data_IF_253742739304
#
_entry.id   IF_253742739304
#
_cell.length_a   1.000
_cell.length_b   1.000
_cell.length_c   1.000
_cell.angle_alpha   90.00
_cell.angle_beta   90.00
_cell.angle_gamma   90.00
#
_symmetry.space_group_name_H-M   'P 1'
#
loop_
_entity.id
_entity.type
_entity.pdbx_description
1 polymer ?
#
# COMPACT_ATOMS: atom_id res chain seq x y z
N UNK A 1 -20.54 2.67 -11.75
CA UNK A 1 -19.96 1.80 -10.76
C UNK A 1 -18.72 2.20 -9.58
N UNK A 2 -18.14 3.22 -9.98
CA UNK A 2 -17.24 3.80 -9.40
C UNK A 2 -17.82 5.39 -8.32
N UNK A 3 -19.24 5.49 -8.69
CA UNK A 3 -20.12 6.48 -7.81
C UNK A 3 -20.21 5.49 -6.61
N UNK A 4 -21.45 4.22 -7.15
CA UNK A 4 -21.52 4.00 -6.25
C UNK A 4 -20.38 3.23 -5.33
N UNK A 5 -19.13 2.86 -5.62
CA UNK A 5 -18.50 2.81 -4.54
C UNK A 5 -17.92 3.29 -3.55
N UNK A 6 -18.02 5.44 -3.80
CA UNK A 6 -17.69 6.22 -4.03
C UNK A 6 -18.91 6.45 -2.73
N UNK A 7 -19.94 6.44 -3.12
CA UNK A 7 -21.41 6.31 -1.53
C UNK A 7 -21.25 5.64 -1.05
N UNK A 8 -20.77 4.27 -0.99
CA UNK A 8 -20.74 3.32 0.20
C UNK A 8 -19.67 3.38 0.69
N UNK A 9 -18.60 4.16 0.76
CA UNK A 9 -17.08 4.36 1.09
C UNK A 9 -17.25 5.73 2.15
N UNK A 10 -18.14 6.79 1.37
CA UNK A 10 -18.77 7.78 2.05
C UNK A 10 -19.77 7.24 3.32
N UNK A 11 -20.58 6.36 3.36
CA UNK A 11 -21.42 5.84 4.12
C UNK A 11 -20.50 5.45 5.58
N UNK A 12 -19.75 4.17 4.83
CA UNK A 12 -18.69 3.71 5.91
C UNK A 12 -17.91 4.65 6.60
N UNK A 13 -17.28 5.87 6.38
CA UNK A 13 -16.41 6.39 6.64
C UNK A 13 -17.09 7.01 7.43
N UNK A 14 -18.68 7.63 7.59
CA UNK A 14 -19.70 8.49 8.29
C UNK A 14 -19.88 7.40 9.39
N UNK A 15 -20.06 6.43 9.34
CA UNK A 15 -20.29 5.40 10.34
C UNK A 15 -19.42 5.05 11.37
N UNK A 16 -18.32 5.12 10.67
CA UNK A 16 -16.60 4.82 11.77
C UNK A 16 -16.26 6.00 12.34
N UNK A 17 -16.73 6.84 11.80
CA UNK A 17 -17.27 8.68 12.75
C UNK A 17 -18.00 8.71 13.97
N UNK A 18 -18.92 8.02 13.50
CA UNK A 18 -20.56 8.08 14.85
C UNK A 18 -20.69 7.29 15.57
N UNK A 19 -21.09 6.16 14.95
CA UNK A 19 -21.00 5.17 15.72
C UNK A 19 -20.01 3.90 16.10
N UNK A 20 -18.84 4.64 17.00
CA UNK A 20 -17.70 3.87 16.96
C UNK A 20 -17.22 2.45 18.00
N UNK A 21 -18.38 2.28 18.68
CA UNK A 21 -18.34 0.86 19.27
C UNK A 21 -18.60 -0.03 18.17
N UNK A 22 -19.08 0.35 16.88
CA UNK A 22 -19.11 -0.49 15.83
C UNK A 22 -18.29 0.00 14.60
N UNK A 23 -17.63 -0.46 14.04
CA UNK A 23 -16.79 0.25 12.44
C UNK A 23 -15.44 0.47 12.86
N UNK A 24 -14.95 -0.35 13.94
CA UNK A 24 -13.50 0.07 13.97
C UNK A 24 -12.75 0.49 13.30
N UNK A 25 -11.87 1.72 13.62
CA UNK A 25 -11.20 3.29 12.48
C UNK A 25 -10.35 3.55 13.47
N UNK A 26 -9.51 4.30 13.00
CA UNK A 26 -8.27 5.47 13.48
C UNK A 26 -8.93 6.89 13.46
N UNK A 27 -10.15 7.10 12.15
CA UNK A 27 -10.95 7.73 11.93
C UNK A 27 -11.25 8.82 12.98
N UNK A 28 -11.69 8.39 13.83
CA UNK A 28 -12.34 9.51 14.99
C UNK A 28 -10.97 9.79 15.45
N UNK A 29 -10.08 9.08 15.91
CA UNK A 29 -8.76 9.68 16.93
C UNK A 29 -7.99 10.45 15.82
N UNK A 30 -8.01 10.77 14.77
CA UNK A 30 -7.55 11.44 13.92
C UNK A 30 -7.93 12.74 13.70
N UNK A 31 -9.20 12.85 13.44
CA UNK A 31 -10.04 13.54 13.63
C UNK A 31 -10.40 14.82 15.05
N UNK A 32 -10.44 13.72 16.45
CA UNK A 32 -10.18 14.56 17.52
C UNK A 32 -8.53 14.82 17.84
N UNK A 33 -7.64 14.38 17.01
CA UNK A 33 -6.09 14.84 17.47
C UNK A 33 -5.72 16.40 16.28
N UNK A 34 -6.69 16.11 15.22
CA UNK A 34 -7.07 17.70 14.28
C UNK A 34 -7.42 18.55 14.71
N UNK A 35 -8.67 18.30 15.45
CA UNK A 35 -9.39 19.41 16.35
C UNK A 35 -8.36 20.07 17.39
N UNK A 36 -8.38 19.37 18.53
CA UNK A 36 -7.54 19.85 19.78
C UNK A 36 -6.10 20.63 19.05
N UNK A 37 -5.50 20.79 17.91
CA UNK A 37 -4.27 21.32 17.46
C UNK A 37 -2.97 20.90 18.77
N UNK A 38 -3.07 19.53 19.17
CA UNK A 38 -1.76 19.94 19.56
C UNK A 38 -0.44 19.06 19.66
N UNK A 39 -1.00 18.65 18.33
CA UNK A 39 0.99 18.81 17.22
C UNK A 39 0.34 17.94 16.12
N UNK A 40 1.03 19.22 15.49
CA UNK A 40 0.81 18.10 13.94
C UNK A 40 1.54 17.79 13.70
N UNK A 41 1.83 16.61 13.22
CA UNK A 41 2.72 15.50 12.26
C UNK A 41 2.27 15.39 10.93
N UNK A 42 0.87 15.26 10.69
CA UNK A 42 0.60 14.82 8.99
C UNK A 42 -0.03 15.78 8.50
N UNK A 43 0.12 15.99 7.32
CA UNK A 43 -0.77 16.46 6.53
C UNK A 43 -2.18 16.15 6.35
N UNK A 44 -2.80 15.28 7.36
CA UNK A 44 -4.56 14.95 7.50
C UNK A 44 -4.83 15.64 8.24
N UNK A 45 -4.43 16.30 9.34
CA UNK A 45 -4.88 17.15 10.13
C UNK A 45 -4.77 18.24 9.86
N UNK A 46 -4.39 18.84 8.52
CA UNK A 46 -4.81 20.19 7.97
C UNK A 46 -5.41 20.18 7.06
N UNK A 47 -5.96 18.92 6.62
CA UNK A 47 -6.95 18.43 5.70
C UNK A 47 -8.58 18.27 6.07
N UNK A 48 -8.50 17.91 7.38
CA UNK A 48 -9.41 16.60 7.92
C UNK A 48 -10.11 17.80 9.01
N UNK A 49 -10.06 18.57 9.48
CA UNK A 49 -10.01 19.69 10.74
C UNK A 49 -10.52 20.98 10.18
N UNK A 50 -10.20 21.66 9.05
CA UNK A 50 -11.16 22.36 8.45
C UNK A 50 -12.32 22.27 7.42
N UNK A 51 -12.21 20.84 6.93
CA UNK A 51 -13.83 20.52 6.32
C UNK A 51 -14.68 20.02 7.33
N UNK A 52 -13.87 19.36 9.12
CA UNK A 52 -14.96 19.45 9.69
C UNK A 52 -15.38 20.37 9.76
N UNK A 53 -14.60 21.50 10.25
CA UNK A 53 -15.47 22.73 10.64
C UNK A 53 -16.70 23.08 9.33
N UNK A 54 -16.38 22.55 8.33
CA UNK A 54 -17.29 23.40 7.19
C UNK A 54 -18.63 22.73 6.91
N UNK A 55 -18.39 20.97 7.26
CA UNK A 55 -19.09 20.30 6.42
C UNK A 55 -19.85 19.30 7.64
N UNK A 56 -18.66 19.13 8.68
CA UNK A 56 -19.21 17.75 9.54
C UNK A 56 -18.54 17.12 9.49
N UNK A 57 -19.13 15.63 10.05
CA UNK A 57 -18.44 14.23 9.86
C UNK A 57 -18.85 14.16 8.37
N UNK A 58 -20.36 14.51 7.80
CA UNK A 58 -20.02 13.98 6.24
C UNK A 58 -19.34 14.62 5.69
N UNK A 59 -18.78 16.11 5.64
CA UNK A 59 -17.32 16.47 4.83
C UNK A 59 -16.17 15.44 4.83
N UNK A 60 -16.01 15.13 6.04
CA UNK A 60 -14.56 14.23 6.83
C UNK A 60 -14.65 12.73 5.69
N UNK A 61 -15.91 12.27 6.01
CA UNK A 61 -15.99 11.08 5.40
C UNK A 61 -16.44 11.16 3.59
N UNK A 62 -16.62 11.82 3.31
CA UNK A 62 -16.59 12.20 1.91
C UNK A 62 -15.12 12.81 0.75
N UNK A 63 -14.34 13.46 2.14
CA UNK A 63 -13.03 13.89 1.60
C UNK A 63 -12.01 12.49 1.67
N UNK A 64 -12.23 11.22 3.02
CA UNK A 64 -11.58 10.14 2.85
C UNK A 64 -11.88 9.31 1.91
N UNK A 65 -13.22 9.09 1.39
CA UNK A 65 -13.59 8.52 0.31
C UNK A 65 -13.18 8.87 -1.32
N UNK A 66 -13.04 10.18 -0.89
CA UNK A 66 -12.37 10.96 -2.65
C UNK A 66 -11.11 10.43 -2.33
N UNK A 67 -10.84 10.64 -1.61
CA UNK A 67 -8.94 9.95 -1.54
C UNK A 67 -8.59 8.35 -1.77
N UNK A 68 -9.64 7.68 -1.73
CA UNK A 68 -9.66 6.50 -1.60
C UNK A 68 -10.47 5.70 -3.63
N UNK A 69 -11.32 6.76 -3.94
CA UNK A 69 -11.45 6.70 -5.25
C UNK A 69 -10.35 6.82 -6.31
N UNK A 70 -9.52 8.23 -5.81
CA UNK A 70 -8.32 8.83 -6.89
C UNK A 70 -7.60 7.64 -6.58
N UNK A 71 -7.24 6.84 -5.21
CA UNK A 71 -5.87 5.98 -5.18
C UNK A 71 -6.39 4.79 -6.85
N UNK A 72 -7.70 4.74 -6.61
CA UNK A 72 -7.95 3.42 -8.07
C UNK A 72 -7.61 3.87 -9.02
N UNK A 73 -8.35 5.77 -9.26
CA UNK A 73 -8.00 6.22 -10.16
C UNK A 73 -6.97 6.30 -10.84
N UNK A 74 -5.81 6.41 -10.01
CA UNK A 74 -4.61 6.39 -10.34
C UNK A 74 -4.07 5.02 -10.51
N UNK A 75 -4.30 3.87 -9.76
CA UNK A 75 -4.02 2.41 -10.00
C UNK A 75 -4.35 1.94 -11.15
N UNK A 76 -6.01 2.57 -11.82
CA UNK A 76 -6.19 2.23 -13.07
C UNK A 76 -5.76 2.75 -14.30
N UNK A 77 -5.26 4.24 -14.17
CA UNK A 77 -4.23 4.85 -15.04
C UNK A 77 -3.22 4.05 -15.38
N UNK A 78 -2.37 3.80 -14.15
CA UNK A 78 -1.14 2.82 -14.50
C UNK A 78 -1.25 1.44 -14.53
N UNK A 79 -2.63 1.01 -15.11
CA UNK A 79 -2.64 -0.23 -15.54
C UNK A 79 -2.80 0.22 -17.25
N UNK A 80 -3.60 0.82 -17.21
CA UNK A 80 -3.82 1.78 -19.19
C UNK A 80 -2.28 1.53 -19.36
N UNK A 81 -1.24 2.92 -18.88
CA UNK A 81 -0.57 2.98 -19.07
C UNK A 81 0.77 1.58 -19.31
N UNK A 82 0.48 0.27 -18.26
CA UNK A 82 1.39 -0.30 -18.24
C UNK A 82 0.62 -2.02 -19.28
N UNK A 83 -0.34 -1.79 -19.94
CA UNK A 83 -1.38 -3.11 -20.68
C UNK A 83 -1.38 -2.55 -22.13
N UNK A 84 -0.84 -3.25 -23.21
CA UNK A 84 -1.42 -2.60 -24.29
C UNK A 84 -2.88 -3.02 -24.34
N UNK A 85 -3.36 -2.29 -25.76
CA UNK A 85 -4.46 -2.40 -26.29
C UNK A 85 -5.72 -2.61 -24.94
N UNK A 86 -5.75 -1.89 -23.63
CA UNK A 86 -6.84 -1.72 -22.61
C UNK A 86 -7.57 -0.10 -23.13
N UNK A 87 -8.55 -0.18 -23.07
CA UNK A 87 -9.48 1.11 -22.95
C UNK A 87 -8.97 1.65 -21.82
N UNK A 88 -9.66 2.87 -21.50
CA UNK A 88 -9.81 3.43 -20.40
C UNK A 88 -10.79 3.26 -19.12
N UNK A 89 -12.07 2.71 -19.79
CA UNK A 89 -13.02 2.63 -18.90
C UNK A 89 -13.04 1.21 -18.73
N UNK A 90 -12.28 0.10 -19.57
CA UNK A 90 -12.15 -1.22 -19.16
C UNK A 90 -10.91 -1.24 -17.70
N UNK A 91 -10.04 0.03 -18.19
CA UNK A 91 -8.88 0.01 -16.79
C UNK A 91 -9.55 0.14 -15.83
N UNK A 92 -10.46 1.42 -15.62
CA UNK A 92 -11.21 2.25 -14.51
C UNK A 92 -12.11 0.59 -13.87
N UNK A 93 -12.68 -0.21 -14.45
CA UNK A 93 -13.44 -0.98 -14.32
C UNK A 93 -12.15 -2.31 -13.14
N UNK A 94 -11.04 -2.31 -14.30
CA UNK A 94 -10.11 -3.34 -13.66
C UNK A 94 -9.82 -2.82 -11.99
N UNK A 95 -9.42 -1.46 -11.90
CA UNK A 95 -9.19 -1.02 -10.90
C UNK A 95 -9.71 -0.99 -9.61
N UNK A 96 -11.12 -0.52 -10.19
CA UNK A 96 -12.00 -0.90 -8.98
C UNK A 96 -12.13 -2.35 -8.60
N UNK A 97 -12.60 -3.22 -9.29
CA UNK A 97 -12.15 -5.14 -8.91
C UNK A 97 -11.18 -5.17 -8.56
N UNK A 98 -9.92 -4.56 -8.75
CA UNK A 98 -8.24 -5.64 -7.89
C UNK A 98 -8.53 -4.45 -6.63
N UNK A 99 -9.31 -2.88 -6.75
CA UNK A 99 -9.00 -2.82 -5.31
C UNK A 99 -10.39 -3.81 -4.12
N UNK A 100 -11.10 -4.47 -4.65
CA UNK A 100 -11.85 -5.53 -3.51
C UNK A 100 -10.92 -6.83 -2.89
N UNK A 101 -9.25 -6.43 -3.68
CA UNK A 101 -9.12 -7.73 -3.29
C UNK A 101 -8.20 -7.14 -2.15
N UNK A 102 -8.57 -8.50 -1.61
CA UNK A 102 -8.00 -8.73 0.45
C UNK A 102 -7.33 -10.17 0.21
N UNK A 103 -6.66 -9.90 1.46
CA UNK A 103 -5.69 -11.44 1.53
C UNK A 103 -6.91 -12.16 1.55
N UNK A 104 -6.29 -13.62 1.11
CA UNK A 104 -7.28 -14.73 1.20
C UNK A 104 -7.70 -15.46 2.03
N UNK A 105 -9.48 -15.92 2.20
CA UNK A 105 -10.12 -16.90 2.89
C UNK A 105 -9.65 -18.41 2.81
N UNK A 106 -8.90 -18.05 4.62
CA UNK A 106 -8.54 -19.82 4.75
C UNK A 106 -9.09 -20.04 5.52
N UNK A 107 -9.95 -21.76 5.88
CA UNK A 107 -10.38 -21.85 7.58
C UNK A 107 -8.82 -21.71 8.62
N UNK A 108 -9.81 -21.33 9.61
CA UNK A 108 -8.69 -21.43 10.69
C UNK A 108 -7.65 -20.35 10.49
N UNK A 109 -7.57 -19.22 9.51
CA UNK A 109 -6.87 -18.32 8.26
C UNK A 109 -6.12 -17.39 9.71
N UNK A 110 -6.56 -17.11 10.85
CA UNK A 110 -6.07 -16.22 11.61
C UNK A 110 -6.98 -15.05 11.64
N UNK A 111 -6.92 -13.70 11.11
CA UNK A 111 -7.84 -12.61 11.38
C UNK A 111 -7.99 -12.38 9.71
N UNK A 112 -9.54 -11.50 9.43
CA UNK A 112 -9.69 -11.34 8.36
C UNK A 112 -8.48 -9.93 7.91
N UNK A 113 -8.28 -9.08 8.83
CA UNK A 113 -7.10 -8.11 8.43
C UNK A 113 -6.28 -7.91 8.88
N UNK A 114 -6.09 -8.09 10.10
CA UNK A 114 -5.05 -8.41 11.23
C UNK A 114 -3.92 -9.58 10.82
N UNK A 115 -2.57 -9.06 10.54
CA UNK A 115 -1.20 -10.11 10.16
C UNK A 115 -1.36 -10.14 8.59
N UNK A 116 -2.76 -9.43 8.04
CA UNK A 116 -2.27 -9.45 6.87
C UNK A 116 -1.73 -8.24 5.71
N UNK A 117 -1.16 -8.71 4.81
CA UNK A 117 -0.47 -7.06 3.66
C UNK A 117 -1.33 -7.06 2.77
N UNK A 118 -2.08 -5.95 2.41
CA UNK A 118 -3.18 -5.84 1.19
C UNK A 118 -2.86 -4.76 0.55
N UNK A 119 -3.37 -3.97 -0.52
CA UNK A 119 -3.67 -2.97 -1.03
C UNK A 119 -4.46 -1.88 -0.71
N UNK A 120 -5.81 -2.25 -0.54
CA UNK A 120 -6.77 -1.29 0.28
C UNK A 120 -7.18 -1.62 1.45
N UNK A 121 -6.99 -0.54 2.16
CA UNK A 121 -7.46 -0.21 3.63
C UNK A 121 -8.53 0.67 3.78
N UNK A 122 -9.31 0.36 5.15
CA UNK A 122 -10.68 1.06 4.89
C UNK A 122 -10.51 1.90 6.19
N UNK A 123 -9.90 2.22 7.26
CA UNK A 123 -9.71 2.39 8.30
C UNK A 123 -8.83 3.25 8.33
N UNK A 124 -7.58 2.70 8.10
CA UNK A 124 -6.65 4.16 8.50
C UNK A 124 -6.29 5.75 7.24
N UNK A 125 -7.05 6.49 7.97
CA UNK A 125 -7.29 7.65 7.18
C UNK A 125 -5.63 7.87 6.72
N UNK A 126 -4.42 8.13 7.41
CA UNK A 126 -3.21 8.70 7.21
C UNK A 126 -2.95 7.19 5.45
N UNK A 127 -3.08 6.44 5.99
CA UNK A 127 -2.86 5.25 4.33
C UNK A 127 -4.11 5.55 3.39
N UNK A 128 -5.27 6.17 3.61
CA UNK A 128 -6.20 6.21 3.01
C UNK A 128 -5.47 6.99 1.47
N UNK A 129 -5.17 8.07 2.38
CA UNK A 129 -4.82 9.73 1.61
C UNK A 129 -3.40 9.68 1.25
N UNK A 130 -2.80 8.53 1.58
CA UNK A 130 -0.98 8.97 1.00
C UNK A 130 -1.40 8.12 -0.11
N UNK A 131 -2.10 7.23 -0.70
CA UNK A 131 -2.30 5.75 -0.89
C UNK A 131 -2.22 6.32 -3.06
N UNK A 132 -3.23 7.55 -3.32
CA UNK A 132 -3.24 8.14 -4.47
C UNK A 132 -1.50 8.61 -4.61
N UNK A 133 -0.58 9.33 -4.01
CA UNK A 133 0.33 9.88 -4.14
C UNK A 133 1.86 9.02 -3.89
N UNK A 134 1.48 8.02 -3.35
CA UNK A 134 2.57 7.04 -3.71
C UNK A 134 2.59 5.97 -4.86
N UNK A 135 1.41 6.03 -5.64
CA UNK A 135 0.91 5.71 -6.86
C UNK A 135 1.50 5.97 -7.72
N UNK A 136 1.18 7.80 -7.74
CA UNK A 136 1.83 9.07 -8.77
C UNK A 136 3.29 8.72 -8.77
N UNK A 137 3.59 8.35 -7.48
CA UNK A 137 5.38 8.87 -7.32
C UNK A 137 5.76 7.47 -7.51
N UNK A 138 5.07 6.24 -7.75
CA UNK A 138 6.08 4.98 -8.49
C UNK A 138 5.99 5.32 -9.95
N UNK A 139 4.34 5.45 -10.53
CA UNK A 139 4.47 5.68 -12.25
C UNK A 139 5.39 6.75 -12.41
N UNK A 140 5.31 7.76 -12.23
CA UNK A 140 6.53 8.77 -12.76
C UNK A 140 7.91 8.88 -12.15
N UNK A 141 7.91 7.95 -11.15
CA UNK A 141 9.64 7.41 -10.94
C UNK A 141 9.92 6.70 -12.24
N UNK A 142 9.22 5.14 -12.52
CA UNK A 142 9.21 4.69 -14.26
C UNK A 142 9.76 5.58 -14.96
N UNK A 143 8.75 6.69 -15.37
CA UNK A 143 9.19 7.36 -16.02
C UNK A 143 10.38 8.55 -16.50
N UNK A 144 10.69 8.99 -15.12
CA UNK A 144 12.18 9.03 -14.78
C UNK A 144 13.26 8.06 -14.66
N UNK A 145 12.87 7.07 -14.45
CA UNK A 145 14.16 6.05 -14.48
C UNK A 145 14.36 5.98 -16.10
N UNK A 146 13.46 5.98 -16.92
CA UNK A 146 13.30 5.13 -18.56
C UNK A 146 14.68 6.11 -19.11
N UNK A 147 14.45 7.46 -18.35
CA UNK A 147 15.07 8.31 -19.22
C UNK A 147 17.11 8.34 -18.43
N UNK A 148 17.05 7.60 -18.13
CA UNK A 148 18.48 7.93 -17.12
C UNK A 148 19.70 7.12 -17.89
N UNK A 149 19.58 6.15 -18.89
CA UNK A 149 20.28 5.99 -20.17
C UNK A 149 20.33 7.21 -21.36
N UNK A 150 19.27 7.72 -21.74
CA UNK A 150 19.14 8.94 -23.12
C UNK A 150 19.17 9.96 -22.47
N UNK A 151 18.75 10.41 -21.19
CA UNK A 151 19.03 11.99 -20.57
C UNK A 151 17.93 12.08 -19.38
N UNK A 152 18.10 12.34 -18.47
CA UNK A 152 17.29 12.60 -17.20
C UNK A 152 15.79 13.89 -17.40
N UNK A 153 14.93 13.29 -17.68
CA UNK A 153 13.42 14.12 -18.04
C UNK A 153 13.31 15.02 -16.49
N UNK A 154 14.06 15.83 -16.47
CA UNK A 154 14.01 16.96 -15.55
C UNK A 154 12.46 17.18 -15.05
N UNK A 155 11.40 17.06 -15.68
CA UNK A 155 9.97 17.52 -15.42
C UNK A 155 9.75 16.33 -14.55
N UNK A 156 9.68 15.05 -15.35
CA UNK A 156 9.29 13.79 -14.76
C UNK A 156 9.92 13.57 -13.09
N UNK A 157 11.11 13.76 -13.07
CA UNK A 157 12.33 14.10 -11.94
C UNK A 157 11.31 14.76 -10.95
N UNK A 158 10.96 16.35 -11.21
CA UNK A 158 10.28 16.72 -10.32
C UNK A 158 8.78 16.52 -9.95
N UNK A 159 8.07 16.02 -10.84
CA UNK A 159 7.01 15.32 -10.81
C UNK A 159 7.03 14.20 -9.55
N UNK A 160 8.21 13.08 -9.90
CA UNK A 160 8.11 12.13 -9.03
C UNK A 160 8.23 12.64 -7.52
N UNK A 161 9.29 13.50 -7.02
CA UNK A 161 9.94 13.96 -6.40
C UNK A 161 8.96 14.75 -5.28
N UNK A 162 7.84 15.25 -6.09
CA UNK A 162 7.10 16.19 -5.30
C UNK A 162 5.75 15.29 -4.62
N UNK A 163 5.38 14.07 -5.82
CA UNK A 163 4.51 12.92 -5.18
C UNK A 163 4.92 12.09 -4.02
N UNK A 164 6.51 11.97 -4.20
CA UNK A 164 7.15 10.87 -2.91
C UNK A 164 7.10 12.25 -1.75
N UNK A 165 7.59 13.35 -1.87
CA UNK A 165 7.23 14.26 -0.74
C UNK A 165 5.63 14.44 -0.03
N UNK A 166 4.78 14.24 -1.15
CA UNK A 166 3.29 14.66 -0.71
C UNK A 166 3.08 13.66 -0.07
N UNK A 167 3.06 12.36 -0.37
CA UNK A 167 2.90 11.21 0.29
C UNK A 167 3.60 10.78 1.61
N UNK A 168 4.84 11.27 1.65
CA UNK A 168 5.66 11.34 3.20
C UNK A 168 4.75 12.34 4.09
N UNK A 169 4.09 13.33 3.39
CA UNK A 169 3.79 14.54 4.33
C UNK A 169 2.45 13.87 4.95
N UNK A 170 1.42 12.90 4.19
CA UNK A 170 0.55 12.03 5.08
C UNK A 170 1.15 10.91 5.55
N UNK A 171 1.73 10.13 5.54
CA UNK A 171 3.08 9.20 6.00
C UNK A 171 3.86 8.76 4.90
N UNK A 172 5.21 8.54 6.03
CA UNK A 172 6.18 8.41 5.90
C UNK A 172 6.51 6.64 4.90
N UNK A 173 5.92 6.04 5.38
CA UNK A 173 5.78 4.40 4.90
C UNK A 173 6.11 4.11 4.11
N UNK A 174 6.10 5.34 2.45
CA UNK A 174 6.56 4.25 0.95
C UNK A 174 7.95 5.10 0.79
N UNK A 175 8.37 6.07 1.71
CA UNK A 175 9.74 7.03 1.60
C UNK A 175 10.83 5.99 2.27
N UNK A 176 10.42 5.07 3.23
CA UNK A 176 11.63 4.19 3.86
C UNK A 176 11.38 3.19 3.37
N UNK A 177 10.84 2.57 2.73
CA UNK A 177 11.15 1.39 1.88
C UNK A 177 11.65 1.96 0.42
N UNK A 178 11.17 2.96 -0.10
CA UNK A 178 11.65 3.52 -1.99
C UNK A 178 13.05 3.78 -1.58
N UNK A 179 13.82 5.13 -0.95
CA UNK A 179 14.91 5.20 -0.64
C UNK A 179 16.04 4.27 -0.97
N UNK A 180 16.13 3.24 0.23
CA UNK A 180 16.76 2.15 -0.08
C UNK A 180 17.19 1.04 -1.42
N UNK A 181 15.77 1.14 -1.59
CA UNK A 181 15.07 0.52 -2.79
C UNK A 181 16.13 1.23 -4.17
N UNK A 182 16.31 2.84 -4.25
CA UNK A 182 16.72 3.85 -5.54
C UNK A 182 17.95 3.77 -5.06
N UNK A 183 18.87 3.68 -3.62
CA UNK A 183 20.10 3.33 -3.57
C UNK A 183 20.53 2.44 -4.32
N UNK A 184 19.78 1.00 -3.88
CA UNK A 184 20.31 -0.45 -4.52
C UNK A 184 20.74 -0.22 -6.50
N UNK A 185 19.63 0.07 -6.46
CA UNK A 185 19.03 0.34 -8.25
C UNK A 185 20.54 1.53 -8.66
N UNK A 186 20.52 2.72 -7.66
CA UNK A 186 21.68 3.46 -8.16
C UNK A 186 22.95 2.83 -8.07
N UNK A 187 23.40 2.02 -7.06
CA UNK A 187 24.75 0.90 -7.04
C UNK A 187 24.73 0.08 -8.05
N UNK A 188 23.84 -0.59 -8.65
CA UNK A 188 23.36 -1.25 -9.79
C UNK A 188 24.24 -0.29 -11.08
N UNK A 189 23.16 0.83 -11.25
CA UNK A 189 23.82 1.61 -12.42
C UNK A 189 25.22 1.65 -12.33
N UNK A 190 25.45 2.58 -11.28
CA UNK A 190 26.87 2.70 -11.26
C UNK A 190 27.90 1.95 -11.62
N UNK A 191 27.38 0.85 -11.31
CA UNK A 191 28.84 -0.40 -11.55
C UNK A 191 28.13 -0.81 -13.13
N UNK A 192 27.51 -0.77 -13.42
CA UNK A 192 27.02 -1.13 -15.02
C UNK A 192 27.41 -0.06 -15.90
N UNK A 193 27.39 0.73 -15.51
CA UNK A 193 27.76 2.63 -16.57
C UNK A 193 28.95 2.64 -16.21
N UNK A 194 30.05 2.24 -15.18
CA UNK A 194 31.19 2.60 -15.05
C UNK A 194 31.60 3.97 -14.64
N UNK A 195 30.66 4.97 -13.83
CA UNK A 195 30.56 5.70 -13.28
C UNK A 195 30.30 6.51 -14.60
N UNK A 196 30.23 6.38 -15.68
CA UNK A 196 29.48 7.38 -17.08
C UNK A 196 27.75 8.35 -16.74
N UNK A 197 27.25 7.68 -15.88
CA UNK A 197 26.32 8.33 -15.09
C UNK A 197 25.81 9.25 -13.97
N UNK A 198 27.36 9.23 -13.53
CA UNK A 198 27.26 9.65 -11.95
C UNK A 198 26.51 10.61 -11.47
N UNK A 199 26.72 12.04 -12.72
CA UNK A 199 25.77 12.90 -12.29
C UNK A 199 24.51 12.78 -12.29
N UNK A 200 23.52 12.09 -13.04
CA UNK A 200 22.77 11.71 -13.00
C UNK A 200 21.93 10.79 -12.07
N UNK A 201 23.18 9.87 -11.42
CA UNK A 201 22.87 9.56 -10.26
C UNK A 201 22.79 9.59 -9.19
N UNK A 202 23.25 11.12 -9.07
CA UNK A 202 23.43 11.74 -7.59
C UNK A 202 22.40 12.65 -7.86
N UNK A 203 21.44 13.65 -9.01
CA UNK A 203 20.31 13.93 -8.93
C UNK A 203 19.32 13.00 -8.73
N UNK A 204 19.21 11.56 -9.58
CA UNK A 204 18.54 10.51 -8.73
C UNK A 204 18.21 10.71 -7.25
N UNK A 205 19.91 10.27 -6.74
CA UNK A 205 19.25 10.49 -5.12
C UNK A 205 18.96 11.32 -5.01
N UNK A 206 19.04 12.69 -4.94
CA UNK A 206 18.59 13.89 -4.31
C UNK A 206 17.39 13.65 -4.17
N UNK A 207 16.39 12.97 -5.18
CA UNK A 207 14.76 13.19 -5.15
C UNK A 207 14.37 12.88 -3.93
N UNK A 208 15.03 12.03 -2.73
CA UNK A 208 13.90 11.53 -1.53
C UNK A 208 15.04 12.92 -0.98
N UNK A 209 15.55 13.35 -1.05
CA UNK A 209 16.14 14.52 0.50
C UNK A 209 14.79 15.34 0.82
N UNK A 210 13.90 15.63 -0.08
CA UNK A 210 13.18 16.69 0.48
C UNK A 210 11.82 15.66 1.48
N UNK A 211 11.58 14.59 1.16
CA UNK A 211 11.26 13.55 2.03
C UNK A 211 11.67 13.32 3.20
N UNK A 212 13.14 13.02 3.24
CA UNK A 212 14.16 12.74 4.31
C UNK A 212 13.78 13.85 4.99
N UNK A 213 14.04 15.31 4.65
CA UNK A 213 13.64 16.07 5.58
C UNK A 213 12.28 16.50 5.83
N UNK A 214 11.57 16.52 4.89
CA UNK A 214 9.83 16.09 6.14
C UNK A 214 9.90 15.26 6.92
N UNK A 215 10.30 13.96 6.84
CA UNK A 215 10.47 13.13 8.27
C UNK A 215 11.12 13.68 9.41
N UNK A 216 11.86 14.28 9.15
CA UNK A 216 13.28 14.94 10.18
C UNK A 216 11.99 15.96 10.80
N UNK A 217 11.80 16.99 10.17
CA UNK A 217 10.61 17.85 10.81
C UNK A 217 9.73 16.91 11.48
N UNK A 218 8.67 16.36 10.92
CA UNK A 218 7.87 15.39 11.52
C UNK A 218 8.19 15.15 12.92
N UNK A 219 9.62 14.29 13.18
CA UNK A 219 10.01 13.42 13.77
C UNK A 219 10.33 14.20 14.94
N UNK A 220 11.00 15.72 15.15
CA UNK A 220 11.05 16.73 15.54
C UNK A 220 9.66 16.59 17.02
N UNK A 221 8.38 16.88 16.09
CA UNK A 221 7.61 17.32 16.57
C UNK A 221 6.79 16.22 17.33
N UNK A 222 7.30 14.88 16.48
CA UNK A 222 6.57 13.88 17.10
C UNK A 222 7.30 13.36 18.65
N UNK A 223 8.61 13.94 18.76
CA UNK A 223 9.57 12.90 19.80
C UNK A 223 10.07 14.37 20.80
N UNK A 224 9.76 15.59 20.37
CA UNK A 224 10.23 16.26 20.99
C UNK A 224 10.11 16.66 22.92
N UNK A 225 9.74 15.97 23.26
CA UNK A 225 9.42 15.44 24.93
C UNK A 225 10.41 14.63 25.68
N UNK A 226 11.00 15.20 26.39
CA UNK A 226 12.21 14.37 27.42
C UNK A 226 12.57 12.97 27.30
N UNK A 227 11.63 11.80 26.82
CA UNK A 227 11.86 10.56 27.08
C UNK A 227 11.39 9.68 25.90
N UNK A 228 11.04 10.48 24.50
CA UNK A 228 10.27 9.11 23.90
C UNK A 228 11.50 9.42 22.36
N UNK A 229 12.67 8.97 22.20
CA UNK A 229 13.33 9.29 20.50
C UNK A 229 12.89 8.04 19.87
N UNK A 230 12.84 7.93 18.70
CA UNK A 230 12.24 6.54 17.62
C UNK A 230 13.58 5.72 17.99
N UNK A 231 13.98 5.31 18.51
CA UNK A 231 14.62 3.84 19.31
C UNK A 231 13.69 2.89 18.44
N UNK A 232 14.60 2.37 17.13
CA UNK A 232 14.66 1.44 16.47
C UNK A 232 14.93 0.13 17.28
N UNK A 233 14.31 -0.66 17.32
CA UNK A 233 14.73 -2.27 18.29
C UNK A 233 14.34 -3.03 17.56
N UNK A 234 15.44 -4.00 17.07
CA UNK A 234 15.32 -5.53 16.31
C UNK A 234 14.67 -6.50 17.63
N UNK A 235 14.34 -6.70 18.71
CA UNK A 235 13.79 -7.97 19.20
C UNK A 235 12.67 -7.28 20.04
N UNK A 236 11.54 -7.79 20.34
CA UNK A 236 10.76 -6.81 21.28
C UNK A 236 10.25 -8.84 21.99
N UNK A 237 10.55 -8.31 23.36
CA UNK A 237 10.10 -9.32 24.51
C UNK A 237 8.23 -9.41 24.41
N UNK A 238 7.58 -9.88 23.86
CA UNK A 238 6.41 -9.25 24.04
C UNK A 238 5.59 -10.13 25.57
N UNK A 239 6.34 -10.49 26.13
CA UNK A 239 5.96 -10.73 27.66
C UNK A 239 5.83 -9.07 28.65
N UNK A 240 6.60 -9.14 27.70
CA UNK A 240 6.87 -7.06 28.86
C UNK A 240 5.79 -6.06 28.04
N UNK A 241 5.17 -6.58 27.13
CA UNK A 241 3.76 -5.59 26.51
C UNK A 241 2.20 -6.51 26.61
N UNK A 242 1.99 -7.50 27.58
CA UNK A 242 1.06 -8.07 28.27
C UNK A 242 -0.73 -7.45 27.22
N UNK A 243 -1.01 -8.06 26.34
CA UNK A 243 -2.36 -7.15 25.97
C UNK A 243 -2.09 -6.49 24.20
N UNK A 244 -0.36 -6.05 24.03
CA UNK A 244 -0.38 -5.17 23.24
C UNK A 244 0.73 -6.45 22.22
N UNK A 245 0.08 -7.43 22.29
CA UNK A 245 0.77 -8.53 20.99
C UNK A 245 0.62 -7.87 19.45
N UNK A 246 1.76 -7.34 18.94
CA UNK A 246 1.72 -7.38 17.62
C UNK A 246 1.33 -8.51 16.87
N UNK A 247 -0.51 -8.18 16.82
CA UNK A 247 -1.00 -9.21 15.62
C UNK A 247 -0.25 -8.92 14.01
N UNK A 248 1.11 -8.41 13.87
CA UNK A 248 1.19 -8.24 12.94
C UNK A 248 3.00 -8.77 13.02
N UNK A 249 3.40 -9.73 11.84
CA UNK A 249 4.77 -10.21 11.90
C UNK A 249 4.61 -11.96 11.79
N UNK A 250 5.95 -12.58 12.03
CA UNK A 250 6.15 -13.67 12.48
C UNK A 250 5.86 -14.33 13.95
N UNK A 251 5.77 -13.72 14.59
CA UNK A 251 5.76 -13.69 16.21
C UNK A 251 4.50 -14.34 16.77
N UNK A 252 3.42 -14.60 15.79
CA UNK A 252 2.39 -15.66 16.36
C UNK A 252 1.62 -16.21 14.89
N UNK A 253 0.95 -17.25 15.37
CA UNK A 253 0.47 -18.35 14.08
C UNK A 253 -0.56 -17.78 13.30
N UNK A 254 -1.29 -16.80 14.10
CA UNK A 254 -2.31 -15.96 13.07
C UNK A 254 -2.05 -15.47 11.95
N UNK A 255 -0.82 -14.57 12.45
CA UNK A 255 -0.20 -13.70 11.70
C UNK A 255 0.93 -14.07 10.60
N UNK A 256 1.50 -15.24 11.15
CA UNK A 256 2.39 -16.16 9.91
C UNK A 256 1.55 -16.41 8.79
N UNK A 257 -0.45 -17.05 9.09
CA UNK A 257 -0.73 -17.20 8.48
C UNK A 257 -1.66 -16.01 7.33
N UNK A 258 -1.72 -14.82 8.25
CA UNK A 258 -2.16 -13.73 7.42
C UNK A 258 -1.41 -13.34 6.15
N UNK A 259 0.42 -13.38 6.34
CA UNK A 259 1.70 -13.08 5.48
C UNK A 259 1.15 -14.31 3.74
N UNK A 260 0.95 -15.01 4.60
CA UNK A 260 0.77 -16.48 3.81
C UNK A 260 -0.37 -16.26 2.38
N UNK A 261 -1.55 -16.20 2.91
CA UNK A 261 -2.78 -14.86 2.64
C UNK A 261 -2.83 -14.65 1.77
N UNK A 262 -1.89 -13.22 2.26
CA UNK A 262 -1.55 -12.39 1.53
C UNK A 262 -0.80 -12.42 -0.06
N UNK A 263 0.08 -13.38 -0.17
CA UNK A 263 1.20 -13.22 -1.47
C UNK A 263 0.64 -14.50 -2.47
N UNK A 264 -0.04 -15.00 -2.09
CA UNK A 264 -1.12 -16.00 -3.33
C UNK A 264 -1.59 -15.73 -4.57
N UNK A 265 -1.59 -14.64 -4.76
CA UNK A 265 -1.66 -14.05 -6.41
C UNK A 265 -0.03 -13.26 -6.57
N UNK A 266 0.26 -12.61 -6.11
CA UNK A 266 1.46 -11.96 -6.49
C UNK A 266 2.88 -13.13 -6.33
N UNK A 267 2.73 -13.68 -5.55
CA UNK A 267 3.25 -15.09 -5.62
C UNK A 267 3.25 -16.21 -6.99
N UNK A 268 2.00 -16.45 -7.27
CA UNK A 268 1.52 -17.08 -8.22
C UNK A 268 2.20 -16.42 -9.66
N UNK A 269 1.85 -15.10 -9.65
CA UNK A 269 2.25 -14.17 -11.00
C UNK A 269 4.39 -14.16 -11.17
N UNK A 270 4.90 -13.95 -10.07
CA UNK A 270 6.20 -14.48 -9.38
C UNK A 270 6.69 -16.09 -10.15
N UNK A 271 6.32 -17.26 -9.33
CA UNK A 271 6.35 -18.28 -9.80
C UNK A 271 5.85 -18.75 -11.22
N UNK A 272 5.13 -18.44 -11.56
CA UNK A 272 4.08 -19.22 -12.33
C UNK A 272 4.13 -18.43 -14.28
N UNK A 273 4.47 -16.79 -14.10
CA UNK A 273 4.76 -16.22 -15.49
C UNK A 273 6.15 -15.85 -15.98
N UNK A 274 6.46 -15.85 -14.50
CA UNK A 274 8.73 -16.45 -15.22
C UNK A 274 8.70 -14.98 -15.92
N UNK A 275 9.43 -15.40 -17.11
CA UNK A 275 10.30 -14.05 -17.95
C UNK A 275 8.87 -12.80 -18.13
N UNK A 276 7.38 -13.53 -18.24
CA UNK A 276 6.71 -12.30 -18.79
C UNK A 276 6.60 -11.22 -17.68
N UNK A 277 6.69 -11.40 -16.45
CA UNK A 277 6.93 -10.37 -15.01
C UNK A 277 8.42 -10.03 -14.75
N UNK A 278 9.46 -11.34 -14.92
CA UNK A 278 9.97 -10.34 -14.50
C UNK A 278 11.41 -9.65 -15.57
N UNK A 279 11.29 -9.91 -16.77
CA UNK A 279 11.58 -8.92 -17.93
C UNK A 279 11.16 -7.42 -18.25
N UNK A 280 10.24 -7.07 -16.92
CA UNK A 280 9.25 -5.59 -17.09
C UNK A 280 10.65 -5.47 -15.95
N UNK A 281 10.96 -3.73 -15.75
CA UNK A 281 11.56 -2.84 -14.78
C UNK A 281 10.46 -2.76 -13.90
N UNK A 282 9.63 -1.88 -14.05
CA UNK A 282 8.26 -1.62 -12.98
C UNK A 282 7.63 -2.84 -12.14
N UNK A 283 8.11 -4.24 -12.52
CA UNK A 283 7.76 -5.18 -11.89
C UNK A 283 9.21 -5.32 -10.82
N UNK A 284 10.24 -5.41 -11.24
CA UNK A 284 11.15 -6.34 -10.76
C UNK A 284 11.87 -4.51 -9.38
N UNK A 285 11.22 -3.78 -10.11
CA UNK A 285 11.48 -2.53 -8.93
C UNK A 285 10.81 -2.76 -8.12
N UNK A 286 9.10 -2.67 -8.24
CA UNK A 286 8.13 -2.73 -7.21
C UNK A 286 8.28 -3.67 -6.48
N UNK A 287 8.41 -5.31 -6.47
CA UNK A 287 9.17 -6.32 -6.58
C UNK A 287 10.34 -6.32 -5.62
N UNK A 288 10.96 -5.53 -5.58
CA UNK A 288 12.74 -5.14 -4.82
C UNK A 288 11.98 -4.15 -3.90
N UNK A 289 10.95 -2.90 -3.81
CA UNK A 289 10.54 -1.95 -2.59
C UNK A 289 9.56 -2.95 -2.12
N UNK A 290 8.62 -3.58 -2.12
CA UNK A 290 8.35 -4.75 -1.50
C UNK A 290 8.77 -5.65 -0.46
N UNK A 291 9.96 -6.03 -1.03
CA UNK A 291 11.01 -6.80 -0.25
C UNK A 291 11.78 -5.70 1.12
N UNK A 292 11.99 -4.90 0.44
CA UNK A 292 12.60 -3.91 1.18
C UNK A 292 11.91 -3.89 2.43
N UNK A 293 10.45 -3.00 2.31
CA UNK A 293 9.40 -2.67 3.41
C UNK A 293 8.80 -3.82 3.64
N UNK A 294 9.50 -4.97 3.84
CA UNK A 294 8.86 -6.32 4.18
C UNK A 294 9.74 -6.43 5.46
N UNK A 295 11.47 -5.93 4.80
CA UNK A 295 12.50 -6.76 5.73
C UNK A 295 12.43 -5.64 7.15
N UNK A 296 11.98 -4.04 6.60
CA UNK A 296 12.01 -3.18 7.34
C UNK A 296 11.28 -3.65 8.47
N UNK A 297 9.96 -4.17 8.17
CA UNK A 297 8.36 -4.24 8.84
C UNK A 297 8.89 -5.62 9.83
N UNK A 298 9.42 -6.79 9.56
CA UNK A 298 10.36 -7.58 10.06
C UNK A 298 11.59 -7.65 11.22
N UNK A 299 12.21 -6.71 10.52
CA UNK A 299 13.73 -6.48 11.56
C UNK A 299 13.68 -5.41 12.39
N UNK A 300 12.49 -5.03 12.13
CA UNK A 300 13.17 -2.91 12.81
C UNK A 300 10.90 -3.01 13.35
N UNK A 301 11.38 -2.55 14.07
CA UNK A 301 10.38 -2.03 15.25
C UNK A 301 10.48 -0.93 15.94
N UNK A 302 9.59 -0.18 16.16
CA UNK A 302 9.29 1.17 17.51
C UNK A 302 9.31 1.21 18.63
N UNK A 303 10.24 1.03 19.39
CA UNK A 303 10.11 1.51 21.31
C UNK A 303 8.79 2.43 21.80
N UNK A 304 8.61 2.07 23.47
CA UNK A 304 7.57 2.88 23.73
C UNK A 304 6.35 2.39 23.53
N UNK A 305 5.10 3.79 23.69
CA UNK A 305 4.02 3.43 23.41
C UNK A 305 3.31 3.05 22.03
N UNK A 306 4.72 3.42 21.23
CA UNK A 306 4.20 3.59 19.22
C UNK A 306 4.38 2.14 19.08
N UNK A 307 4.69 0.89 20.07
CA UNK A 307 4.89 -0.24 19.61
C UNK A 307 3.78 -1.21 18.90
N UNK A 308 2.45 -0.64 19.73
CA UNK A 308 0.99 -0.58 19.27
C UNK A 308 0.79 -0.58 17.97
N UNK A 309 1.40 0.56 17.46
CA UNK A 309 0.68 0.92 16.24
C UNK A 309 1.24 0.25 14.95
N UNK A 310 2.58 -0.19 14.82
CA UNK A 310 2.93 -1.05 14.41
C UNK A 310 3.74 -0.22 12.81
N UNK A 311 3.86 1.01 13.53
CA UNK A 311 4.11 1.80 12.04
C UNK A 311 4.93 1.68 10.89
N UNK A 312 5.90 0.71 11.49
CA UNK A 312 6.84 0.08 9.98
C UNK A 312 6.03 -0.90 9.00
N UNK A 313 4.67 -1.21 9.66
CA UNK A 313 4.02 -2.54 8.54
C UNK A 313 3.05 -1.70 7.55
N UNK A 314 3.33 -0.11 7.88
CA UNK A 314 2.32 0.38 6.31
C UNK A 314 3.18 0.49 5.38
N UNK A 315 4.80 0.06 5.84
CA UNK A 315 5.23 0.17 4.13
C UNK A 315 5.09 -0.73 3.28
N UNK A 316 5.15 -2.16 3.66
CA UNK A 316 4.26 -3.56 3.33
C UNK A 316 2.84 -3.41 2.60
N UNK A 317 1.86 -2.14 2.55
CA UNK A 317 0.62 -2.08 2.98
C UNK A 317 0.73 -1.55 1.44
N UNK A 318 1.55 -0.48 1.48
CA UNK A 318 1.60 0.57 0.49
C UNK A 318 2.61 0.24 -1.06
N UNK A 319 3.68 -0.58 -0.43
CA UNK A 319 4.35 -1.46 -1.48
C UNK A 319 3.99 -2.62 -2.25
N UNK A 320 3.21 -3.38 -1.16
CA UNK A 320 1.92 -4.39 -1.85
C UNK A 320 1.34 -3.98 -2.91
N UNK A 321 0.26 -2.73 -2.33
CA UNK A 321 -0.22 -2.05 -3.56
C UNK A 321 0.22 -1.57 -5.11
N UNK A 322 1.25 -0.90 -5.28
CA UNK A 322 2.48 -0.49 -5.87
C UNK A 322 3.02 -2.04 -6.69
N UNK A 323 3.34 -3.33 -6.17
CA UNK A 323 3.51 -5.10 -7.21
C UNK A 323 2.32 -5.37 -7.36
N UNK A 324 0.67 -4.83 -6.59
CA UNK A 324 0.09 -5.96 -7.20
C UNK A 324 -0.34 -4.65 -8.43
N UNK A 325 -0.45 -3.85 -8.78
CA UNK A 325 -0.59 -3.08 -10.03
C UNK A 325 0.69 -3.85 -11.03
N UNK A 326 1.93 -4.04 -10.68
CA UNK A 326 2.37 -4.85 -11.67
C UNK A 326 2.37 -6.31 -12.12
N UNK A 327 1.90 -6.64 -10.76
CA UNK A 327 1.84 -8.17 -10.95
C UNK A 327 0.83 -8.21 -11.74
N UNK A 328 -0.78 -7.48 -11.80
CA UNK A 328 -1.87 -7.62 -12.17
C UNK A 328 -1.66 -6.97 -13.83
N UNK A 329 -0.76 -6.36 -14.23
CA UNK A 329 -0.13 -5.60 -15.59
C UNK A 329 0.35 -7.25 -16.03
N UNK A 330 1.11 -7.49 -15.66
CA UNK A 330 1.98 -8.99 -16.19
C UNK A 330 1.01 -9.93 -16.32
N UNK A 331 0.04 -10.53 -15.31
CA UNK A 331 -0.87 -11.13 -15.91
C UNK A 331 -1.91 -10.94 -17.10
N UNK A 332 -2.40 -9.43 -17.13
CA UNK A 332 -3.52 -9.18 -18.41
C UNK A 332 -2.22 -9.33 -19.82
N UNK A 333 -0.97 -9.38 -19.42
CA UNK A 333 -0.06 -9.16 -20.74
C UNK A 333 0.33 -11.03 -20.91
N UNK A 334 0.26 -11.86 -19.53
CA UNK A 334 -0.06 -13.15 -20.21
C UNK A 334 -1.07 -13.89 -20.05
N UNK A 335 -2.47 -13.35 -20.00
CA UNK A 335 -3.46 -13.24 -20.87
C UNK A 335 -3.77 -13.08 -22.15
N UNK A 336 -3.07 -12.13 -22.70
CA UNK A 336 -2.71 -11.73 -23.93
C UNK A 336 -2.00 -12.35 -24.72
N UNK A 337 -0.64 -12.98 -24.23
CA UNK A 337 0.01 -13.49 -24.70
C UNK A 337 -0.40 -15.18 -25.09
N UNK A 338 -1.35 -15.71 -24.32
CA UNK A 338 -1.99 -17.06 -24.35
C UNK A 338 -2.98 -16.52 -25.50
N UNK A 339 -3.92 -15.56 -25.67
CA UNK A 339 -5.01 -15.11 -26.59
C UNK A 339 -3.90 -14.88 -28.08
N UNK A 340 -3.01 -14.60 -28.45
CA UNK A 340 -1.97 -14.49 -29.26
C UNK A 340 -1.47 -15.88 -29.66
N UNK A 341 -1.62 -17.11 -28.82
CA UNK A 341 -0.94 -18.24 -29.82
C UNK A 341 -0.10 -19.15 -28.67
N UNK A 342 0.59 -18.23 -27.94
CA UNK A 342 1.85 -18.59 -27.25
C UNK A 342 1.46 -20.26 -26.68
N UNK A 343 2.47 -20.91 -27.14
CA UNK A 343 2.69 -22.31 -26.94
C UNK A 343 3.60 -22.56 -26.28
N UNK A 344 3.78 -22.20 -25.48
CA UNK A 344 5.02 -22.95 -24.53
C UNK A 344 4.18 -23.95 -23.19
N UNK A 345 5.19 -24.44 -22.78
CA UNK A 345 4.52 -26.06 -21.97
C UNK A 345 3.60 -25.38 -21.00
N UNK A 346 2.51 -26.13 -20.50
CA UNK A 346 1.59 -25.54 -19.62
C UNK A 346 1.33 -23.89 -19.39
N UNK A 347 1.47 -23.30 -20.58
CA UNK A 347 1.11 -21.83 -20.20
C UNK A 347 0.09 -21.57 -20.05
N UNK A 348 -0.96 -22.30 -20.54
CA UNK A 348 -2.53 -22.40 -19.87
C UNK A 348 -2.90 -22.22 -18.68
N UNK A 349 -2.55 -23.29 -17.88
CA UNK A 349 -2.46 -23.68 -17.02
C UNK A 349 -1.71 -22.67 -16.00
N UNK A 350 -0.62 -22.06 -16.29
CA UNK A 350 0.18 -21.17 -15.67
C UNK A 350 -1.00 -19.77 -15.22
N UNK A 351 -1.21 -19.62 -16.89
CA UNK A 351 -1.84 -18.33 -16.32
C UNK A 351 -3.68 -18.61 -15.77
N UNK A 352 -4.05 -19.57 -16.10
CA UNK A 352 -5.69 -20.17 -15.18
C UNK A 352 -5.08 -19.99 -13.45
N UNK A 353 -3.64 -20.79 -13.24
CA UNK A 353 -3.97 -20.69 -11.82
C UNK A 353 -3.63 -19.24 -11.27
N UNK A 354 -2.98 -18.62 -11.67
CA UNK A 354 -3.14 -16.78 -11.43
C UNK A 354 -4.18 -16.71 -11.45
N UNK A 355 -5.06 -16.31 -12.52
CA UNK A 355 -6.52 -16.53 -12.31
C UNK A 355 -7.14 -16.51 -11.21
N UNK A 356 -7.00 -17.96 -10.78
CA UNK A 356 -8.02 -18.71 -10.01
C UNK A 356 -7.24 -18.05 -8.44
N UNK A 357 -5.97 -17.68 -8.13
CA UNK A 357 -5.51 -17.12 -7.44
C UNK A 357 -5.98 -15.93 -7.13
N UNK A 358 -6.31 -15.10 -8.08
CA UNK A 358 -7.16 -13.75 -8.42
C UNK A 358 -8.26 -13.47 -7.35
N UNK A 359 -9.57 -14.45 -8.27
CA UNK A 359 -10.43 -14.89 -8.11
C UNK A 359 -10.80 -14.94 -6.71
N UNK A 360 -9.93 -15.88 -5.96
CA UNK A 360 -9.84 -16.10 -4.28
C UNK A 360 -9.69 -14.87 -3.68
N UNK A 361 -8.47 -13.99 -3.77
CA UNK A 361 -8.44 -13.14 -3.43
C UNK A 361 -9.47 -11.65 -3.76
N UNK A 362 -10.13 -11.93 -4.90
CA UNK A 362 -11.41 -11.00 -4.82
C UNK A 362 -12.83 -11.61 -4.02
N UNK A 363 -13.08 -12.87 -3.71
CA UNK A 363 -13.88 -12.95 -3.24
C UNK A 363 -13.86 -13.01 -1.87
N UNK A 364 -13.11 -13.31 -1.47
CA UNK A 364 -12.34 -12.93 0.07
C UNK A 364 -12.17 -11.47 0.75
N UNK A 365 -11.99 -10.52 -0.46
CA UNK A 365 -12.19 -8.89 -0.21
C UNK A 365 -13.53 -8.33 -0.20
N UNK A 366 -14.48 -8.92 -0.92
CA UNK A 366 -15.80 -8.72 -1.36
C UNK A 366 -16.31 -8.78 0.11
N UNK A 367 -15.98 -10.48 0.46
CA UNK A 367 -16.91 -11.59 1.58
C UNK A 367 -16.18 -9.84 2.97
N UNK A 368 -15.18 -9.60 2.94
CA UNK A 368 -14.29 -8.60 4.07
C UNK A 368 -15.26 -7.30 4.38
N UNK A 369 -15.48 -6.79 2.68
CA UNK A 369 -15.72 -5.64 2.80
C UNK A 369 -17.45 -5.64 3.04
N UNK A 370 -18.48 -6.31 2.37
CA UNK A 370 -19.56 -6.56 3.19
C UNK A 370 -19.68 -7.04 4.94
N UNK A 371 -18.61 -7.01 5.23
CA UNK A 371 -18.45 -7.64 6.95
C UNK A 371 -18.60 -5.96 7.57
N UNK A 372 -17.76 -5.02 7.13
CA UNK A 372 -17.25 -4.17 7.34
C UNK A 372 -18.02 -3.42 6.90
N UNK A 373 -19.23 -3.33 6.13
CA UNK A 373 -20.45 -2.47 5.63
C UNK A 373 -21.33 -2.97 6.98
N UNK A 374 -21.32 -4.10 7.83
CA UNK A 374 -22.51 -4.95 8.69
C UNK A 374 -22.00 -4.38 9.93
N UNK A 375 -20.93 -3.42 10.19
CA UNK A 375 -20.34 -2.56 11.08
C UNK A 375 -19.16 -3.85 11.89
N UNK A 376 -19.10 -5.00 11.66
CA UNK A 376 -18.02 -5.79 11.95
C UNK A 376 -16.72 -5.01 11.89
N UNK A 377 -16.09 -4.80 12.81
CA UNK A 377 -14.86 -4.26 13.13
C UNK A 377 -13.76 -5.40 12.09
N UNK A 378 -12.59 -5.02 11.65
CA UNK A 378 -11.72 -5.17 10.99
C UNK A 378 -10.62 -5.85 11.76
N UNK A 379 -10.45 -6.22 13.33
CA UNK A 379 -10.08 -7.53 14.02
C UNK A 379 -10.44 -8.93 14.33
N UNK A 380 -11.71 -8.85 13.28
CA UNK A 380 -12.28 -9.84 13.24
C UNK A 380 -11.41 -11.50 13.27
N UNK A 381 -11.98 -12.10 13.70
CA UNK A 381 -11.21 -13.90 13.79
C UNK A 381 -12.03 -14.62 12.38
N UNK A 382 -10.92 -15.35 12.01
CA UNK A 382 -11.66 -16.46 10.97
C UNK A 382 -12.16 -17.60 11.57
N UNK A 383 -12.87 -17.60 12.25
CA UNK A 383 -13.61 -18.98 13.23
C UNK A 383 -13.75 -20.30 13.03
N UNK A 384 -14.26 -20.13 12.11
CA UNK A 384 -14.96 -21.64 11.22
C UNK A 384 -14.93 -21.34 9.69
N UNK A 385 -15.36 -22.26 8.84
CA UNK A 385 -15.54 -23.48 7.56
C UNK A 385 -16.51 -22.22 6.60
N UNK A 386 -17.40 -21.63 7.19
CA UNK A 386 -18.18 -20.80 7.11
C UNK A 386 -17.53 -19.26 6.38
N UNK A 387 -17.78 -19.23 5.34
CA UNK A 387 -17.77 -18.15 4.39
C UNK A 387 -18.76 -16.74 4.26
N UNK A 388 -19.98 -17.00 5.82
CA UNK A 388 -20.86 -16.29 5.78
C UNK A 388 -21.28 -16.35 7.03
N UNK A 389 -21.31 -15.38 7.85
CA UNK A 389 -21.90 -14.86 8.99
C UNK A 389 -23.58 -15.43 9.01
N UNK A 390 -24.19 -16.35 9.73
CA UNK A 390 -24.88 -16.95 10.47
C UNK A 390 -24.87 -16.74 11.78
#
# INVERSE_FOLDING_TARGET
MLAFYFVAMCWLHYQQLTSTDAYASDLPEHLARALQHKTVHTAVYFLIGPIYTLAGNIGVAVIVAAFQVAAISVFAWGLYMAVPHITASLSLLLGLVINLSQAVWIPRGGYWYLGTVSGTNYHNTTYIMLAPFALLAALWFYRAWAGMRSGLRWKDWLIYTLFLTTATAFKASFVFAFAPSLLILLIVDLVQTRGRNLKREILMGCSVLPSIALCLLQSIVLFGGESEGLQLIFTVDWAEYPGKVLVWGLSNEAARRGLIRSFVFIGSVAVLLGRTAWNNFRYRFSFLTFCIAMAEALLLVESGERIADGNLWWGPFICYWVLLLESFAAFLRGCGEWKAGRRAKFWRARVTLCGVALVWHLVSGICFLVLMMQGNSYIMPIATWQLWPF
#
